data_IF_564310675982
#
_entry.id   IF_564310675982
#
_cell.length_a   1.000
_cell.length_b   1.000
_cell.length_c   1.000
_cell.angle_alpha   90.00
_cell.angle_beta   90.00
_cell.angle_gamma   90.00
#
_symmetry.space_group_name_H-M   'P 1'
#
loop_
_entity.id
_entity.type
_entity.pdbx_description
1 polymer ?
#
# COMPACT_ATOMS: atom_id res chain seq x y z
N UNK A 1 -47.53 25.16 -21.68
CA UNK A 1 -45.90 24.82 -21.67
C UNK A 1 -45.86 24.82 -19.94
N UNK A 2 -45.71 23.27 -19.14
CA UNK A 2 -44.89 22.80 -18.13
C UNK A 2 -43.46 22.78 -18.08
N UNK A 3 -42.67 23.68 -17.48
CA UNK A 3 -41.19 23.40 -17.76
C UNK A 3 -40.81 22.08 -16.21
N UNK A 4 -41.18 21.19 -17.00
CA UNK A 4 -40.69 19.97 -15.75
C UNK A 4 -39.27 19.99 -15.35
N UNK A 5 -38.80 21.08 -14.18
CA UNK A 5 -37.54 20.51 -13.63
C UNK A 5 -36.66 18.95 -13.48
N UNK A 6 -35.84 18.98 -14.79
CA UNK A 6 -35.17 18.07 -14.59
C UNK A 6 -34.14 18.47 -13.42
N UNK A 7 -34.49 17.67 -12.19
CA UNK A 7 -34.06 18.09 -10.50
C UNK A 7 -32.77 16.58 -11.04
N UNK A 8 -31.60 17.19 -11.37
CA UNK A 8 -30.29 16.31 -11.33
C UNK A 8 -29.86 16.12 -9.94
N UNK A 9 -30.52 14.70 -9.51
CA UNK A 9 -29.92 14.29 -8.26
C UNK A 9 -28.67 14.21 -8.09
N UNK A 10 -27.70 15.03 -7.80
CA UNK A 10 -26.72 15.54 -7.67
C UNK A 10 -25.98 14.42 -6.07
N UNK A 11 -25.93 13.12 -6.18
CA UNK A 11 -25.60 12.01 -5.48
C UNK A 11 -24.43 12.14 -4.59
N UNK A 12 -24.18 13.38 -4.28
CA UNK A 12 -23.36 13.87 -2.82
C UNK A 12 -23.24 12.35 -1.78
N UNK A 13 -22.09 11.66 -2.12
CA UNK A 13 -21.16 10.56 -1.15
C UNK A 13 -20.93 11.25 -0.42
N UNK A 14 -20.77 11.32 0.89
CA UNK A 14 -20.59 11.69 2.43
C UNK A 14 -20.32 10.55 3.14
N UNK A 15 -19.05 10.78 3.36
CA UNK A 15 -18.70 9.75 4.51
C UNK A 15 -19.37 9.58 5.29
N UNK A 16 -19.42 8.00 6.05
CA UNK A 16 -20.54 7.73 7.04
C UNK A 16 -19.94 8.61 8.41
N UNK A 17 -20.61 9.45 8.89
CA UNK A 17 -20.49 9.75 10.45
C UNK A 17 -20.18 8.62 11.05
N UNK A 18 -20.55 7.17 11.05
CA UNK A 18 -20.24 5.97 11.79
C UNK A 18 -18.62 5.12 11.28
N UNK A 19 -17.37 6.30 11.17
CA UNK A 19 -16.18 5.85 9.86
C UNK A 19 -16.35 4.67 9.43
N UNK A 20 -16.11 4.70 7.80
CA UNK A 20 -15.98 3.51 7.08
C UNK A 20 -14.76 2.85 7.63
N UNK A 21 -15.34 1.42 8.14
CA UNK A 21 -14.40 0.53 8.01
C UNK A 21 -14.21 -0.06 7.04
N UNK A 22 -13.11 -0.02 6.60
CA UNK A 22 -12.67 -0.41 5.05
C UNK A 22 -12.96 -1.94 5.47
N UNK A 23 -13.63 -3.15 5.06
CA UNK A 23 -13.01 -4.07 4.77
C UNK A 23 -12.68 -4.93 4.05
N UNK A 24 -11.75 -4.79 4.91
CA UNK A 24 -10.37 -5.66 4.24
C UNK A 24 -10.18 -6.84 4.05
N UNK A 25 -11.16 -7.44 4.35
CA UNK A 25 -11.55 -8.89 4.56
C UNK A 25 -11.85 -9.68 3.09
N UNK A 26 -12.47 -8.64 2.61
CA UNK A 26 -13.72 -8.77 0.78
C UNK A 26 -12.77 -8.25 -0.01
N UNK A 27 -12.13 -7.37 0.64
CA UNK A 27 -10.96 -6.83 -0.45
C UNK A 27 -9.91 -7.77 -1.70
N UNK A 28 -10.54 -7.39 -2.64
CA UNK A 28 -9.87 -8.36 -3.34
C UNK A 28 -8.51 -7.53 -3.56
N UNK A 29 -7.52 -9.39 -3.31
CA UNK A 29 -6.10 -9.03 -3.13
C UNK A 29 -5.30 -8.39 -4.77
N UNK A 30 -4.65 -7.55 -4.48
CA UNK A 30 -4.02 -6.55 -5.45
C UNK A 30 -2.64 -7.69 -5.89
N UNK A 31 -3.21 -7.56 -8.13
CA UNK A 31 -2.27 -8.24 -8.40
C UNK A 31 -0.60 -8.12 -8.06
N UNK A 32 0.16 -8.95 -7.38
CA UNK A 32 1.19 -8.68 -6.97
C UNK A 32 2.36 -7.68 -8.10
N UNK A 33 2.30 -7.72 -9.13
CA UNK A 33 2.50 -7.38 -10.88
C UNK A 33 2.54 -6.60 -11.42
N UNK A 34 1.22 -5.96 -11.53
CA UNK A 34 0.42 -5.31 -12.42
C UNK A 34 0.95 -4.61 -13.82
N UNK A 35 2.43 -4.00 -13.18
CA UNK A 35 3.61 -3.24 -14.17
C UNK A 35 4.44 -4.59 -14.56
N UNK A 36 4.44 -5.41 -14.18
CA UNK A 36 5.55 -6.63 -14.80
C UNK A 36 6.53 -6.48 -15.82
N UNK A 37 5.34 -6.44 -17.12
CA UNK A 37 5.93 -5.51 -18.43
C UNK A 37 6.07 -4.20 -19.04
N UNK A 38 6.00 -3.16 -17.85
CA UNK A 38 6.30 -2.25 -17.98
C UNK A 38 7.09 -1.13 -17.81
N UNK A 39 8.11 -0.72 -18.63
CA UNK A 39 9.38 0.06 -18.54
C UNK A 39 9.20 1.01 -17.47
N UNK A 40 10.64 1.19 -16.65
CA UNK A 40 10.64 2.43 -16.04
C UNK A 40 10.03 3.54 -15.89
N UNK A 41 10.41 4.26 -17.34
CA UNK A 41 10.38 5.61 -17.56
C UNK A 41 8.72 5.79 -17.67
N UNK A 42 7.67 4.60 -18.06
CA UNK A 42 6.65 5.35 -18.08
C UNK A 42 5.84 5.00 -16.75
N UNK A 43 6.34 4.29 -15.96
CA UNK A 43 5.94 3.99 -14.66
C UNK A 43 6.15 5.72 -14.22
N UNK A 44 7.69 6.04 -14.26
CA UNK A 44 8.10 7.27 -13.55
C UNK A 44 7.41 8.50 -13.95
N UNK A 45 6.38 8.78 -15.14
CA UNK A 45 6.08 9.83 -15.76
C UNK A 45 4.51 9.39 -15.55
N UNK A 46 4.23 8.40 -15.43
CA UNK A 46 2.94 7.85 -14.68
C UNK A 46 2.72 8.27 -13.00
N UNK A 47 3.38 8.62 -11.80
CA UNK A 47 3.60 8.75 -11.29
C UNK A 47 3.65 9.90 -10.70
N UNK A 48 4.83 10.88 -11.68
CA UNK A 48 4.79 12.28 -11.57
C UNK A 48 3.70 12.83 -12.23
N UNK A 49 3.01 12.54 -13.23
CA UNK A 49 1.66 12.97 -13.88
C UNK A 49 0.45 13.44 -12.96
N UNK A 50 0.24 12.20 -12.02
CA UNK A 50 -0.50 11.83 -11.01
C UNK A 50 -0.17 12.28 -9.45
N UNK A 51 0.92 12.96 -9.57
CA UNK A 51 1.43 13.37 -8.47
C UNK A 51 1.60 12.44 -7.38
N UNK A 52 1.60 11.37 -7.33
CA UNK A 52 2.59 10.41 -6.56
C UNK A 52 3.65 9.94 -6.25
N UNK A 53 4.19 10.63 -5.11
CA UNK A 53 5.49 11.09 -4.88
C UNK A 53 6.09 9.48 -4.19
N UNK A 54 5.08 8.41 -3.56
CA UNK A 54 5.42 7.61 -2.87
C UNK A 54 5.19 6.40 -4.01
N UNK A 55 4.83 6.41 -4.33
CA UNK A 55 4.59 5.42 -6.12
C UNK A 55 6.15 5.83 -6.76
N UNK A 56 6.41 6.75 -6.85
CA UNK A 56 7.52 7.41 -7.58
C UNK A 56 8.90 6.92 -7.06
N UNK A 57 9.16 7.12 -5.86
CA UNK A 57 10.24 6.48 -4.68
C UNK A 57 10.15 5.13 -4.54
N UNK A 58 8.74 4.13 -4.70
CA UNK A 58 9.02 3.13 -4.37
C UNK A 58 9.50 2.49 -6.47
N UNK A 59 8.94 2.86 -7.43
CA UNK A 59 9.91 2.87 -8.83
C UNK A 59 11.30 2.90 -8.60
N UNK A 60 12.05 3.85 -8.09
CA UNK A 60 12.91 4.21 -8.12
C UNK A 60 13.90 2.78 -6.93
N UNK A 61 13.49 2.72 -5.87
CA UNK A 61 14.19 1.54 -5.03
C UNK A 61 13.88 0.27 -5.53
N UNK A 62 13.30 -0.15 -6.71
CA UNK A 62 12.98 -1.50 -7.17
C UNK A 62 13.98 -1.55 -8.49
N UNK A 63 14.22 -0.58 -9.26
CA UNK A 63 14.72 -1.09 -10.40
C UNK A 63 16.27 -0.35 -10.02
N UNK A 64 16.40 0.33 -8.86
CA UNK A 64 18.26 0.50 -8.33
C UNK A 64 18.50 -1.25 -7.36
N UNK A 65 17.37 -1.95 -7.12
CA UNK A 65 17.97 -3.21 -6.60
C UNK A 65 18.22 -4.33 -7.68
N UNK A 66 17.71 -4.00 -8.66
CA UNK A 66 17.23 -4.94 -9.85
C UNK A 66 18.40 -5.24 -10.67
N UNK A 67 19.68 -3.82 -10.72
CA UNK A 67 21.16 -3.69 -11.08
C UNK A 67 22.21 -4.45 -10.21
N UNK A 68 21.67 -5.17 -9.14
CA UNK A 68 22.80 -5.93 -8.23
C UNK A 68 21.85 -6.88 -7.61
N UNK A 69 22.11 -8.35 -7.85
CA UNK A 69 21.42 -9.23 -7.01
C UNK A 69 22.05 -9.44 -5.41
N UNK A 70 23.23 -8.90 -5.66
CA UNK A 70 23.99 -9.40 -4.00
C UNK A 70 23.56 -8.57 -2.82
N UNK A 71 22.94 -7.12 -3.57
CA UNK A 71 22.49 -6.01 -2.81
C UNK A 71 20.95 -6.48 -2.73
N UNK A 72 20.11 -6.92 -3.56
CA UNK A 72 18.63 -7.21 -3.48
C UNK A 72 18.62 -8.72 -2.52
N UNK A 73 19.57 -9.65 -2.58
CA UNK A 73 19.82 -10.97 -1.27
C UNK A 73 19.67 -10.13 0.24
N UNK A 74 20.73 -9.34 0.15
CA UNK A 74 21.33 -8.56 2.01
C UNK A 74 20.04 -7.69 1.90
N UNK A 75 19.19 -6.89 0.92
CA UNK A 75 18.45 -6.39 1.47
C UNK A 75 16.86 -7.35 2.15
N UNK A 76 16.87 -8.60 1.22
CA UNK A 76 16.13 -9.57 1.43
C UNK A 76 16.33 -9.61 3.41
N UNK A 77 17.48 -10.18 3.47
CA UNK A 77 17.76 -10.97 4.09
C UNK A 77 17.71 -10.17 5.66
N UNK A 78 17.56 -8.74 5.41
CA UNK A 78 17.58 -7.50 6.45
C UNK A 78 16.42 -7.82 6.76
N UNK A 79 15.64 -7.50 5.41
CA UNK A 79 13.76 -7.58 5.94
C UNK A 79 13.49 -8.61 6.72
N UNK A 80 13.66 -10.22 6.40
CA UNK A 80 13.37 -11.74 6.92
C UNK A 80 14.20 -10.91 8.26
N UNK A 81 14.85 -10.67 8.72
CA UNK A 81 15.50 -10.46 10.35
C UNK A 81 14.48 -9.58 10.89
N UNK A 82 14.57 -8.75 10.98
CA UNK A 82 13.72 -7.64 11.14
C UNK A 82 12.05 -7.94 11.32
N UNK A 83 11.74 -8.69 10.67
CA UNK A 83 10.50 -9.58 10.87
C UNK A 83 10.36 -10.33 12.07
N UNK A 84 11.81 -10.80 12.27
CA UNK A 84 11.72 -11.92 13.56
C UNK A 84 11.96 -11.13 14.69
N UNK A 85 12.73 -10.51 14.55
CA UNK A 85 12.97 -9.19 15.58
C UNK A 85 12.00 -8.61 16.52
N UNK A 86 10.76 -7.89 15.28
CA UNK A 86 9.82 -7.66 15.55
C UNK A 86 8.43 -8.77 16.50
N UNK A 87 8.70 -9.87 15.75
CA UNK A 87 7.85 -11.46 16.22
C UNK A 87 8.24 -11.37 17.62
N UNK A 88 9.50 -11.44 17.76
CA UNK A 88 10.57 -11.71 19.25
C UNK A 88 10.00 -10.60 20.02
N UNK A 89 10.45 -9.52 20.16
CA UNK A 89 9.53 -8.20 20.89
C UNK A 89 8.46 -8.74 21.47
N UNK A 90 7.47 -8.75 20.40
CA UNK A 90 6.10 -8.89 20.36
C UNK A 90 6.06 -10.17 21.66
N UNK A 91 6.06 -11.32 21.40
CA UNK A 91 6.13 -12.26 22.11
C UNK A 91 7.04 -12.21 23.77
N UNK A 92 7.71 -11.22 23.74
CA UNK A 92 8.57 -11.04 24.95
C UNK A 92 7.76 -10.16 25.84
N UNK A 93 7.12 -9.12 25.00
CA UNK A 93 6.26 -8.05 25.65
C UNK A 93 4.78 -8.90 26.05
N UNK A 94 4.21 -9.60 25.19
CA UNK A 94 3.32 -10.72 26.28
C UNK A 94 3.38 -11.24 26.87
N UNK A 95 4.74 -12.13 27.10
CA UNK A 95 5.17 -12.65 28.65
C UNK A 95 5.45 -11.90 29.58
N UNK A 96 5.73 -10.58 29.47
CA UNK A 96 5.91 -9.87 30.40
C UNK A 96 4.24 -9.56 31.17
N UNK A 97 3.42 -9.46 30.05
CA UNK A 97 2.55 -9.19 30.60
C UNK A 97 1.13 -10.28 31.43
N UNK A 98 1.83 -11.65 30.61
CA UNK A 98 1.15 -12.61 31.46
C UNK A 98 1.68 -13.00 32.90
N UNK A 99 3.03 -12.63 33.14
CA UNK A 99 3.39 -12.60 34.32
C UNK A 99 2.97 -11.64 35.33
N UNK A 100 2.04 -10.35 35.08
CA UNK A 100 1.85 -9.58 35.82
C UNK A 100 0.48 -9.84 36.26
N UNK A 101 0.04 -10.45 35.96
CA UNK A 101 -1.41 -10.82 36.22
C UNK A 101 -1.27 -11.90 37.35
#
# INVERSE_FOLDING_TARGET
MSLSYVCSESRRVSPSVQGSKFDTAHRKRAAANIFENVNQDSLMRLFQKTGDMKAEERVRSIFSFTQDPEETSKALMALKQRKKDKFLQIAGLVRQFLKLR
#
